data_IF_552919358030
#
_entry.id   IF_552919358030
#
_cell.length_a   1.000
_cell.length_b   1.000
_cell.length_c   1.000
_cell.angle_alpha   90.00
_cell.angle_beta   90.00
_cell.angle_gamma   90.00
#
_symmetry.space_group_name_H-M   'P 1'
#
loop_
_entity.id
_entity.type
_entity.pdbx_description
1 polymer ?
#
# COMPACT_ATOMS: atom_id res chain seq x y z
N UNK A 1 24.10 -10.37 10.51
CA UNK A 1 22.53 -10.05 10.79
C UNK A 1 21.86 -11.07 11.09
N UNK A 2 21.61 -12.48 10.21
CA UNK A 2 21.02 -13.39 10.91
C UNK A 2 20.71 -14.01 12.26
N UNK A 3 21.87 -14.00 12.73
CA UNK A 3 22.14 -14.75 13.71
C UNK A 3 21.75 -13.70 14.91
N UNK A 4 21.81 -12.50 14.78
CA UNK A 4 21.46 -10.91 16.17
C UNK A 4 19.68 -11.23 15.72
N UNK A 5 19.16 -11.75 14.68
CA UNK A 5 17.83 -12.06 14.56
C UNK A 5 17.54 -13.11 15.52
N UNK A 6 18.13 -14.00 15.18
CA UNK A 6 17.17 -15.19 16.21
C UNK A 6 17.65 -15.02 17.46
N UNK A 7 18.67 -14.56 18.26
CA UNK A 7 19.07 -14.16 19.34
C UNK A 7 18.16 -13.36 20.11
N UNK A 8 17.22 -12.39 19.29
CA UNK A 8 16.25 -10.99 19.46
C UNK A 8 15.40 -11.68 19.11
N UNK A 9 14.42 -12.63 18.56
CA UNK A 9 13.43 -13.12 18.39
C UNK A 9 12.83 -13.02 19.81
N UNK A 10 13.32 -14.15 20.51
CA UNK A 10 12.60 -14.26 22.22
C UNK A 10 12.38 -12.97 23.10
N UNK A 11 13.31 -11.77 22.66
CA UNK A 11 13.02 -10.94 23.36
C UNK A 11 12.00 -9.82 22.77
N UNK A 12 11.88 -10.42 20.84
CA UNK A 12 10.57 -9.54 20.63
C UNK A 12 9.27 -10.50 20.83
N UNK A 13 9.15 -11.60 21.14
CA UNK A 13 8.20 -12.27 21.71
C UNK A 13 7.75 -11.47 23.23
N UNK A 14 8.75 -11.39 23.82
CA UNK A 14 8.52 -11.10 25.22
C UNK A 14 7.76 -9.42 24.87
N UNK A 15 8.13 -8.56 23.85
CA UNK A 15 8.31 -7.01 24.30
C UNK A 15 6.59 -7.11 24.03
N UNK A 16 6.03 -8.09 22.78
CA UNK A 16 5.02 -7.96 22.49
C UNK A 16 3.75 -8.57 23.29
N UNK A 17 4.19 -9.56 24.59
CA UNK A 17 2.84 -10.19 25.41
C UNK A 17 3.24 -8.87 26.40
N UNK A 18 3.99 -7.50 26.92
CA UNK A 18 4.43 -7.25 27.70
C UNK A 18 2.77 -6.69 28.03
N UNK A 19 2.27 -6.11 28.95
CA UNK A 19 1.67 -5.19 29.01
C UNK A 19 1.73 -3.59 28.94
N UNK A 20 2.90 -3.34 28.53
CA UNK A 20 3.70 -2.14 28.25
C UNK A 20 3.22 -1.64 27.27
N UNK A 21 2.14 -1.02 26.54
CA UNK A 21 1.89 -0.28 25.60
C UNK A 21 2.90 0.67 24.61
N UNK A 22 3.89 0.80 25.27
CA UNK A 22 4.74 1.38 24.52
C UNK A 22 5.96 0.63 23.48
N UNK A 23 6.28 -0.43 24.00
CA UNK A 23 7.09 -1.67 23.72
C UNK A 23 6.51 -2.18 22.34
N UNK A 24 5.25 -2.78 22.37
CA UNK A 24 4.47 -3.55 21.47
C UNK A 24 4.66 -3.08 19.87
N UNK A 25 4.78 -1.65 19.75
CA UNK A 25 4.69 -1.16 17.84
C UNK A 25 6.39 -1.37 17.89
N UNK A 26 7.32 -1.01 19.02
CA UNK A 26 8.88 -1.38 18.59
C UNK A 26 9.19 -2.57 18.25
N UNK A 27 8.28 -4.10 18.68
CA UNK A 27 8.42 -5.02 18.14
C UNK A 27 8.04 -5.43 16.87
N UNK A 28 6.85 -4.81 16.61
CA UNK A 28 6.05 -4.84 15.21
C UNK A 28 7.32 -4.37 13.99
N UNK A 29 7.72 -2.79 15.01
CA UNK A 29 8.41 -2.34 13.85
C UNK A 29 9.71 -2.70 13.40
N UNK A 30 10.26 -3.76 14.44
CA UNK A 30 11.31 -4.84 13.99
C UNK A 30 10.94 -6.03 13.00
N UNK A 31 9.47 -6.54 12.97
CA UNK A 31 8.94 -6.55 11.64
C UNK A 31 9.15 -5.93 10.18
N UNK A 32 8.77 -4.69 10.82
CA UNK A 32 9.15 -4.17 9.51
C UNK A 32 9.68 -3.72 8.84
N UNK A 33 11.42 -3.73 9.40
CA UNK A 33 12.87 -3.82 9.52
C UNK A 33 13.45 -5.22 9.01
N UNK A 34 12.49 -6.56 9.12
CA UNK A 34 13.41 -7.60 8.92
C UNK A 34 13.14 -7.48 6.88
N UNK A 35 14.00 -8.08 6.73
CA UNK A 35 14.51 -8.98 5.56
C UNK A 35 13.57 -9.75 4.76
N UNK A 36 13.32 -10.09 3.61
CA UNK A 36 13.26 -11.16 3.27
C UNK A 36 14.09 -12.44 3.59
N UNK A 37 15.60 -12.10 3.23
CA UNK A 37 16.75 -13.21 3.71
C UNK A 37 16.35 -13.52 5.13
N UNK A 38 16.12 -12.65 6.05
CA UNK A 38 16.05 -12.85 7.56
C UNK A 38 14.65 -14.20 7.77
N UNK A 39 13.77 -13.30 7.39
CA UNK A 39 12.23 -14.12 7.46
C UNK A 39 12.47 -15.75 6.65
N UNK A 40 13.04 -15.78 5.89
CA UNK A 40 13.28 -17.27 4.88
C UNK A 40 14.36 -18.10 6.18
N UNK A 41 15.16 -17.26 6.88
CA UNK A 41 15.48 -17.86 8.02
C UNK A 41 15.34 -18.79 8.65
N UNK A 42 14.08 -18.07 9.27
CA UNK A 42 13.30 -18.63 10.29
C UNK A 42 12.70 -19.85 10.34
N UNK A 43 12.12 -20.60 11.68
CA UNK A 43 11.21 -21.85 11.53
C UNK A 43 10.34 -21.30 11.11
N UNK A 44 9.28 -22.57 10.41
CA UNK A 44 7.67 -22.07 10.13
C UNK A 44 6.95 -21.59 11.15
N UNK A 45 7.59 -22.34 12.32
CA UNK A 45 6.58 -21.37 13.89
C UNK A 45 7.11 -20.20 14.19
N UNK A 46 8.32 -19.72 13.72
CA UNK A 46 8.79 -18.42 13.92
C UNK A 46 8.02 -17.21 12.93
N UNK A 47 7.53 -18.04 11.57
CA UNK A 47 7.47 -16.97 10.84
C UNK A 47 6.02 -17.22 11.01
N UNK A 48 5.16 -17.97 11.66
CA UNK A 48 3.95 -18.05 11.79
C UNK A 48 3.68 -16.98 13.24
N UNK A 49 4.67 -17.65 13.93
CA UNK A 49 4.39 -16.52 14.83
C UNK A 49 4.13 -15.07 14.85
N UNK A 50 5.84 -14.24 13.56
CA UNK A 50 5.48 -13.05 13.17
C UNK A 50 4.12 -12.60 12.42
N UNK A 51 3.47 -13.11 11.79
CA UNK A 51 2.38 -13.17 10.65
C UNK A 51 1.51 -13.26 11.49
N UNK A 52 1.16 -14.18 12.44
CA UNK A 52 -0.43 -13.99 13.37
C UNK A 52 -0.19 -12.81 14.36
N UNK A 53 1.03 -12.25 15.03
CA UNK A 53 1.38 -11.25 16.12
C UNK A 53 1.10 -10.05 15.30
N UNK A 54 1.30 -9.86 13.78
CA UNK A 54 1.10 -8.75 13.54
C UNK A 54 -0.28 -8.54 12.78
N UNK A 55 -0.92 -9.77 12.49
CA UNK A 55 -2.52 -9.29 11.45
C UNK A 55 -3.09 -9.09 12.84
N UNK A 56 -2.99 -9.92 14.58
CA UNK A 56 -3.65 -9.85 15.79
C UNK A 56 -3.65 -8.48 15.90
N UNK A 57 -2.36 -7.94 15.91
CA UNK A 57 -1.96 -6.70 16.78
C UNK A 57 -3.02 -5.64 15.79
N UNK A 58 -3.01 -5.57 14.27
CA UNK A 58 -4.03 -4.77 13.46
C UNK A 58 -5.37 -4.72 13.66
N UNK A 59 -6.02 -6.40 14.04
CA UNK A 59 -7.06 -6.17 14.00
C UNK A 59 -7.98 -5.51 15.41
N UNK A 60 -7.19 -6.28 16.61
CA UNK A 60 -7.68 -6.13 18.35
C UNK A 60 -7.03 -5.14 19.27
N UNK A 61 -6.16 -5.00 18.35
CA UNK A 61 -5.14 -3.84 19.77
C UNK A 61 -6.19 -2.67 19.27
N UNK A 62 -6.29 -2.05 20.93
CA UNK A 62 -6.97 -1.02 20.92
C UNK A 62 -5.55 0.01 20.89
N UNK A 63 -4.84 0.29 20.93
CA UNK A 63 -3.79 1.34 20.42
C UNK A 63 -3.29 1.60 19.18
N UNK A 64 -3.67 2.76 18.68
CA UNK A 64 -3.43 3.05 17.51
C UNK A 64 -2.08 3.17 16.46
N UNK A 65 -1.04 3.23 17.66
CA UNK A 65 0.31 3.31 17.20
C UNK A 65 0.78 1.94 17.13
N UNK A 66 0.23 0.72 17.76
CA UNK A 66 0.39 -0.55 17.79
C UNK A 66 0.25 -0.82 16.38
N UNK A 67 -1.23 -0.88 15.85
CA UNK A 67 -2.12 -0.99 14.57
C UNK A 67 -1.72 0.06 13.69
N UNK A 68 -0.85 0.83 13.87
CA UNK A 68 -0.08 1.51 12.73
C UNK A 68 1.26 0.71 12.00
N UNK A 69 1.91 0.50 13.33
CA UNK A 69 3.02 -0.48 13.23
C UNK A 69 2.92 -1.65 12.41
N UNK A 70 1.72 -2.82 12.90
CA UNK A 70 1.18 -3.84 12.45
C UNK A 70 0.92 -3.89 11.26
N UNK A 71 0.34 -2.32 10.61
CA UNK A 71 0.20 -2.39 9.11
C UNK A 71 1.30 -2.65 8.30
N UNK A 72 1.97 -1.49 9.21
CA UNK A 72 3.70 -1.13 8.28
C UNK A 72 4.21 -2.81 8.14
N UNK A 73 4.40 -3.30 9.22
CA UNK A 73 5.12 -5.32 8.96
C UNK A 73 4.13 -5.84 8.35
N UNK A 74 3.02 -5.84 8.01
CA UNK A 74 2.43 -6.27 7.11
C UNK A 74 2.60 -5.66 5.76
N UNK A 75 2.68 -4.51 5.17
CA UNK A 75 3.19 -4.37 4.07
C UNK A 75 4.66 -5.04 3.81
N UNK A 76 5.50 -4.75 4.55
CA UNK A 76 6.67 -5.36 4.49
C UNK A 76 6.84 -7.07 4.45
N UNK A 77 6.25 -8.00 5.06
CA UNK A 77 5.66 -9.08 4.70
C UNK A 77 5.09 -9.57 3.67
N UNK A 78 4.58 -8.54 3.28
CA UNK A 78 3.85 -9.11 1.81
C UNK A 78 4.69 -9.15 0.25
N UNK A 79 5.43 -8.39 0.74
CA UNK A 79 6.45 -8.30 -0.30
C UNK A 79 7.84 -9.43 -0.49
N UNK A 80 7.54 -10.52 0.35
CA UNK A 80 8.17 -11.76 0.57
C UNK A 80 7.62 -12.70 -0.56
N UNK A 81 8.52 -13.28 -1.48
CA UNK A 81 7.72 -14.31 -2.49
C UNK A 81 7.20 -15.48 -1.61
N UNK A 82 7.65 -15.92 -0.31
CA UNK A 82 7.22 -16.67 0.45
C UNK A 82 5.70 -16.89 0.79
N UNK A 83 5.67 -15.53 1.16
CA UNK A 83 4.08 -15.06 1.60
C UNK A 83 2.78 -15.48 0.96
N UNK A 84 3.27 -14.81 -0.42
CA UNK A 84 2.80 -14.88 -2.00
C UNK A 84 2.23 -15.90 -2.26
N UNK A 85 2.66 -17.32 -1.62
CA UNK A 85 2.29 -18.73 -1.84
C UNK A 85 1.38 -19.37 -1.19
N UNK A 86 1.28 -18.77 0.26
CA UNK A 86 0.46 -18.72 1.62
C UNK A 86 -1.00 -18.32 1.50
N UNK A 87 -2.00 -18.81 0.62
CA UNK A 87 -3.32 -17.81 0.12
C UNK A 87 -4.08 -17.84 1.94
N UNK A 88 -4.17 -18.76 2.74
CA UNK A 88 -4.59 -17.71 3.64
C UNK A 88 -4.19 -17.08 4.87
N UNK A 89 -2.60 -16.75 4.87
CA UNK A 89 -2.01 -15.55 4.87
C UNK A 89 -2.40 -14.44 4.66
N UNK A 90 -2.52 -14.69 3.13
CA UNK A 90 -2.96 -13.52 2.49
C UNK A 90 -3.99 -12.57 2.60
N UNK A 91 -5.12 -13.75 2.83
CA UNK A 91 -6.39 -13.64 3.54
C UNK A 91 -6.51 -12.53 4.80
N UNK A 92 -6.45 -13.37 5.49
CA UNK A 92 -5.48 -12.37 6.72
C UNK A 92 -5.19 -11.04 6.67
N UNK A 93 -4.09 -10.69 6.08
CA UNK A 93 -3.65 -9.00 5.72
C UNK A 93 -4.27 -8.71 4.59
N UNK A 94 -5.06 -9.04 3.52
CA UNK A 94 -6.34 -7.95 3.44
C UNK A 94 -7.05 -8.05 4.32
N UNK A 95 -7.77 -8.57 5.20
CA UNK A 95 -8.63 -8.84 6.47
C UNK A 95 -8.05 -7.30 6.93
N UNK A 96 -7.31 -7.74 7.52
CA UNK A 96 -6.14 -6.41 7.94
C UNK A 96 -6.36 -5.39 8.00
N UNK A 97 -5.96 -5.22 6.85
CA UNK A 97 -5.58 -3.81 6.52
C UNK A 97 -6.76 -3.19 5.66
N UNK A 98 -7.86 -3.72 5.26
CA UNK A 98 -9.01 -3.57 4.90
C UNK A 98 -9.70 -3.02 6.26
N UNK A 99 -10.00 -3.44 7.64
CA UNK A 99 -10.16 -2.95 8.79
C UNK A 99 -9.32 -1.83 8.97
N UNK A 100 -8.66 -1.41 8.83
CA UNK A 100 -7.37 -0.03 9.09
C UNK A 100 -7.33 0.77 8.24
N UNK A 101 -8.12 0.65 6.94
CA UNK A 101 -8.25 1.36 5.88
C UNK A 101 -9.80 2.13 6.26
N UNK A 102 -10.86 1.45 6.56
CA UNK A 102 -12.00 2.12 6.81
C UNK A 102 -12.14 2.68 8.43
N UNK A 103 -10.94 2.47 9.11
CA UNK A 103 -11.43 2.76 11.04
C UNK A 103 -11.28 4.30 11.17
N UNK A 104 -12.13 4.69 11.50
CA UNK A 104 -12.32 6.21 11.23
C UNK A 104 -12.85 6.65 13.03
N UNK A 105 -11.72 5.84 13.65
CA UNK A 105 -11.59 6.53 15.25
C UNK A 105 -10.73 7.89 15.01
N UNK A 106 -11.61 8.85 14.41
CA UNK A 106 -11.52 10.39 14.20
C UNK A 106 -11.64 10.92 15.92
N UNK A 107 -10.88 10.63 16.86
CA UNK A 107 -11.05 11.70 18.04
C UNK A 107 -9.82 12.82 17.04
N UNK A 108 -10.36 14.22 17.04
CA UNK A 108 -10.15 15.31 17.17
C UNK A 108 -9.25 15.68 18.25
N UNK A 109 -8.32 16.50 17.72
CA UNK A 109 -7.03 17.54 18.94
C UNK A 109 -6.13 16.47 19.11
N UNK A 110 -4.76 16.76 18.13
CA UNK A 110 -3.88 16.93 18.26
C UNK A 110 -2.74 17.38 16.91
N UNK A 111 -2.15 17.91 17.31
CA UNK A 111 -0.38 18.82 16.17
C UNK A 111 0.31 17.69 16.33
N UNK A 112 -0.37 16.22 16.28
CA UNK A 112 0.46 15.01 16.14
C UNK A 112 -0.28 14.42 14.91
N UNK A 113 0.22 13.80 13.62
CA UNK A 113 -0.84 13.39 12.89
C UNK A 113 -1.94 12.65 13.34
N UNK A 114 -2.64 12.67 13.25
CA UNK A 114 -4.48 11.65 13.94
C UNK A 114 -3.42 10.56 14.06
N UNK A 115 -3.56 9.55 15.20
CA UNK A 115 -3.15 8.27 14.67
C UNK A 115 -3.87 7.38 13.65
N UNK A 116 -4.98 7.69 13.45
CA UNK A 116 -5.88 7.42 12.10
C UNK A 116 -5.29 7.77 10.74
N UNK A 117 -4.17 9.09 10.35
CA UNK A 117 -3.74 8.77 9.48
C UNK A 117 -2.45 8.31 9.11
N UNK A 118 -1.37 7.82 10.28
CA UNK A 118 -0.61 6.63 10.17
C UNK A 118 -1.04 5.34 9.71
N UNK A 119 -2.16 4.81 10.21
CA UNK A 119 -2.73 3.70 10.38
C UNK A 119 -3.30 3.52 8.99
N UNK A 120 -3.99 4.59 8.49
CA UNK A 120 -4.45 4.40 7.09
C UNK A 120 -3.26 4.44 5.82
N UNK A 121 -2.57 4.97 5.92
CA UNK A 121 -1.66 5.64 5.81
C UNK A 121 -0.83 4.00 5.25
N UNK A 122 -0.20 3.44 6.39
CA UNK A 122 0.37 1.94 5.97
C UNK A 122 -0.55 0.84 5.51
N UNK A 123 -1.83 0.82 5.59
CA UNK A 123 -3.22 0.25 5.36
C UNK A 123 -2.80 0.08 3.93
N UNK A 124 -3.24 1.37 3.61
CA UNK A 124 -3.01 1.52 1.92
C UNK A 124 -1.91 1.25 1.23
N UNK A 125 -0.87 1.10 1.51
CA UNK A 125 0.24 0.43 1.35
C UNK A 125 0.90 -0.94 1.44
N UNK A 126 0.25 -1.19 2.41
CA UNK A 126 -0.39 -3.05 2.81
C UNK A 126 -1.45 -3.56 1.51
N UNK A 127 -2.44 -2.88 1.14
CA UNK A 127 -3.30 -2.95 -0.15
C UNK A 127 -2.84 -2.66 -0.98
N UNK A 128 -1.74 -1.66 -0.90
CA UNK A 128 -1.17 -1.63 -2.73
C UNK A 128 0.20 -2.64 -3.32
N UNK A 129 0.68 -2.99 -2.09
CA UNK A 129 1.53 -4.17 -2.07
C UNK A 129 0.78 -5.73 -2.22
N UNK A 130 -0.03 -5.80 -1.65
CA UNK A 130 -0.98 -6.93 -2.00
C UNK A 130 -1.55 -7.24 -2.85
N UNK A 131 -2.25 -6.19 -3.53
CA UNK A 131 -2.56 -6.11 -5.00
C UNK A 131 -1.94 -6.00 -6.19
N UNK A 132 -0.53 -5.87 -6.14
CA UNK A 132 0.68 -6.28 -7.11
C UNK A 132 0.31 -7.81 -7.53
N UNK A 133 0.39 -9.25 -6.46
CA UNK A 133 1.21 -9.86 -6.60
C UNK A 133 -0.64 -10.73 -6.29
N UNK A 134 -1.38 -10.71 -6.12
CA UNK A 134 -2.37 -11.53 -5.83
C UNK A 134 -3.40 -11.76 -7.13
N UNK A 135 -3.81 -12.90 -7.43
CA UNK A 135 -5.10 -13.25 -9.14
C UNK A 135 -6.38 -12.71 -8.21
N UNK A 136 -6.30 -10.86 -8.64
CA UNK A 136 -7.73 -10.30 -8.61
C UNK A 136 -8.57 -10.51 -9.89
N UNK A 137 -8.49 -11.49 -10.58
CA UNK A 137 -9.19 -11.33 -11.93
C UNK A 137 -9.88 -12.99 -12.14
N UNK A 138 -11.32 -12.63 -12.40
CA UNK A 138 -12.31 -13.99 -12.44
C UNK A 138 -11.69 -14.63 -14.15
N UNK A 139 -11.06 -14.18 -14.40
CA UNK A 139 -11.42 -14.70 -16.35
C UNK A 139 -10.50 -16.17 -16.81
N UNK A 140 -9.83 -16.55 -15.55
CA UNK A 140 -9.27 -17.80 -15.41
C UNK A 140 -9.88 -18.90 -14.56
N UNK A 141 -11.48 -18.47 -13.95
CA UNK A 141 -11.88 -19.11 -13.46
C UNK A 141 -12.95 -20.53 -14.06
N UNK A 142 -13.09 -19.82 -14.96
CA UNK A 142 -14.24 -20.79 -15.99
C UNK A 142 -13.42 -21.78 -16.92
N UNK A 143 -11.89 -21.85 -17.40
CA UNK A 143 -11.44 -22.81 -17.80
C UNK A 143 -11.19 -23.39 -17.20
N UNK A 144 -10.39 -23.97 -15.83
CA UNK A 144 -9.60 -24.63 -14.92
C UNK A 144 -10.27 -25.91 -14.78
N UNK A 145 -9.62 -27.28 -14.55
CA UNK A 145 -10.48 -28.60 -13.69
C UNK A 145 -10.48 -28.02 -12.42
N UNK A 146 -11.91 -28.43 -11.79
CA UNK A 146 -12.43 -28.34 -10.66
C UNK A 146 -11.76 -28.80 -9.54
N UNK A 147 -10.93 -29.83 -9.65
CA UNK A 147 -9.44 -30.04 -8.31
C UNK A 147 -8.50 -29.43 -8.00
N UNK A 148 -8.08 -28.06 -9.07
CA UNK A 148 -7.35 -26.62 -8.54
C UNK A 148 -7.88 -25.57 -7.79
N UNK A 149 -9.06 -25.34 -8.11
CA UNK A 149 -9.65 -24.25 -7.37
C UNK A 149 -9.83 -23.95 -6.10
N UNK A 150 -8.91 -24.77 -5.00
CA UNK A 150 -8.94 -24.11 -3.64
C UNK A 150 -7.68 -22.83 -3.57
N UNK A 151 -7.09 -22.92 -4.51
CA UNK A 151 -5.61 -22.34 -3.33
C UNK A 151 -5.18 -20.88 -3.97
N UNK A 152 -5.66 -20.42 -5.13
CA UNK A 152 -5.63 -18.62 -5.25
C UNK A 152 -6.29 -17.76 -5.89
N UNK A 153 -7.75 -18.00 -5.08
CA UNK A 153 -8.62 -16.93 -5.75
C UNK A 153 -8.64 -15.45 -4.67
N UNK A 154 -7.79 -14.81 -5.10
CA UNK A 154 -8.27 -13.50 -4.46
C UNK A 154 -10.20 -12.81 -4.69
N UNK A 155 -10.53 -13.29 -3.45
CA UNK A 155 -12.30 -13.23 -3.78
C UNK A 155 -12.65 -11.50 -4.28
N UNK A 156 -13.20 -11.83 -5.39
CA UNK A 156 -13.56 -10.95 -6.57
C UNK A 156 -14.09 -9.55 -5.63
N UNK A 157 -14.84 -9.76 -5.11
CA UNK A 157 -15.15 -8.29 -3.84
C UNK A 157 -13.66 -8.15 -3.36
N UNK A 158 -12.51 -8.44 -3.31
CA UNK A 158 -11.23 -7.77 -2.75
C UNK A 158 -10.78 -6.09 -3.71
N UNK A 159 -11.31 -7.03 -4.98
CA UNK A 159 -10.66 -5.52 -5.79
C UNK A 159 -11.36 -4.47 -5.89
N UNK A 160 -12.68 -4.96 -5.65
CA UNK A 160 -13.74 -3.82 -5.57
C UNK A 160 -13.59 -3.45 -4.07
N UNK A 161 -13.27 -3.90 -3.25
CA UNK A 161 -12.96 -3.46 -1.36
C UNK A 161 -12.01 -2.05 -1.81
N UNK A 162 -10.87 -2.81 -2.14
CA UNK A 162 -9.67 -2.34 -2.09
C UNK A 162 -9.62 -1.01 -3.31
N UNK A 163 -10.64 -1.11 -4.35
CA UNK A 163 -10.66 0.19 -5.79
C UNK A 163 -11.29 1.17 -4.45
N UNK A 164 -12.54 0.91 -4.18
CA UNK A 164 -13.43 1.35 -2.98
C UNK A 164 -12.89 2.28 -1.86
N UNK A 165 -12.21 1.71 -1.21
CA UNK A 165 -10.95 2.33 -0.33
C UNK A 165 -9.63 3.08 -0.79
N UNK A 166 -9.26 2.49 -1.77
CA UNK A 166 -8.15 4.00 -2.96
C UNK A 166 -8.72 5.24 -3.41
N UNK A 167 -10.11 4.68 -4.19
CA UNK A 167 -10.61 5.99 -4.52
C UNK A 167 -11.52 7.11 -3.59
N UNK A 168 -11.52 6.31 -2.30
CA UNK A 168 -11.98 7.24 -1.40
C UNK A 168 -10.85 8.06 -0.11
N UNK A 169 -9.91 7.14 0.14
CA UNK A 169 -9.24 7.61 0.71
C UNK A 169 -7.88 8.96 -0.11
N UNK A 170 -8.26 8.63 -1.83
CA UNK A 170 -7.34 9.29 -2.67
C UNK A 170 -8.06 11.22 -2.47
N UNK A 171 -9.47 10.86 -2.88
CA UNK A 171 -10.16 12.06 -3.11
C UNK A 171 -10.13 12.83 -1.88
N UNK A 172 -10.38 12.00 -0.48
CA UNK A 172 -10.58 12.79 0.59
C UNK A 172 -9.41 12.58 1.76
N UNK A 173 -8.75 11.82 1.66
CA UNK A 173 -7.53 11.56 2.45
C UNK A 173 -6.41 12.77 2.71
N UNK A 174 -5.78 12.75 3.74
CA UNK A 174 -4.72 14.05 3.81
C UNK A 174 -3.46 13.84 2.90
N UNK A 175 -2.58 14.95 2.87
CA UNK A 175 -1.75 14.45 1.59
C UNK A 175 -0.88 13.00 2.01
N UNK A 176 -0.49 12.45 3.20
CA UNK A 176 0.06 11.28 3.29
C UNK A 176 -0.53 10.15 3.04
N UNK A 177 -2.16 10.58 2.94
CA UNK A 177 -2.85 8.99 2.39
C UNK A 177 -2.67 9.17 1.06
N UNK A 178 -3.04 10.41 0.89
CA UNK A 178 -3.27 10.72 -1.07
C UNK A 178 -1.93 10.05 -1.69
N UNK A 179 -0.39 10.68 -1.08
CA UNK A 179 0.50 10.14 -1.95
C UNK A 179 0.80 8.18 -1.91
N UNK A 180 0.48 7.82 -0.70
CA UNK A 180 0.49 6.32 -0.31
C UNK A 180 -0.58 5.48 -1.21
N UNK A 181 -1.83 6.34 -1.51
CA UNK A 181 -3.12 5.23 -2.41
C UNK A 181 -2.35 5.70 -3.82
N UNK A 182 -1.84 6.94 -4.14
CA UNK A 182 -1.43 6.89 -5.66
C UNK A 182 -0.13 5.90 -6.09
N UNK A 183 0.79 5.30 -5.31
CA UNK A 183 1.99 4.68 -4.69
C UNK A 183 1.27 3.19 -5.03
N UNK A 184 -0.14 3.20 -4.23
CA UNK A 184 -0.56 1.75 -4.42
C UNK A 184 -1.41 1.46 -5.46
N UNK A 185 -2.08 2.43 -5.93
CA UNK A 185 -2.44 2.51 -7.32
C UNK A 185 -1.40 2.21 -8.39
N UNK A 186 -0.60 2.35 -8.52
CA UNK A 186 0.72 1.87 -9.54
C UNK A 186 1.20 0.74 -9.22
N UNK A 187 1.16 0.16 -8.07
CA UNK A 187 1.38 -1.45 -7.83
C UNK A 187 0.11 -2.16 -8.36
N UNK A 188 -0.97 -2.20 -8.18
CA UNK A 188 -2.43 -2.58 -8.84
C UNK A 188 -2.32 -2.55 -10.36
N UNK A 189 -1.90 -1.38 -10.73
CA UNK A 189 -1.43 -1.30 -12.35
C UNK A 189 -0.63 -2.26 -12.53
N UNK A 190 0.43 -2.75 -12.08
CA UNK A 190 1.90 -3.81 -12.29
C UNK A 190 0.92 -5.11 -12.24
N UNK A 191 -0.33 -5.08 -11.78
CA UNK A 191 -0.54 -6.49 -11.66
C UNK A 191 -0.88 -7.24 -13.29
N UNK A 192 0.13 -8.50 -13.24
CA UNK A 192 -0.48 -9.42 -14.73
C UNK A 192 -1.84 -9.84 -14.86
N UNK A 193 -2.53 -9.66 -14.17
CA UNK A 193 -4.20 -10.58 -14.25
C UNK A 193 -4.79 -10.01 -14.06
N UNK A 194 -4.66 -8.38 -14.00
CA UNK A 194 -5.42 -7.22 -14.30
C UNK A 194 -5.49 -6.84 -15.71
N UNK A 195 -6.19 -7.19 -16.84
CA UNK A 195 -6.58 -6.34 -17.99
C UNK A 195 -7.07 -4.94 -17.87
N UNK A 196 -5.87 -3.85 -17.67
CA UNK A 196 -6.74 -2.92 -16.90
C UNK A 196 -7.92 -2.24 -18.32
N UNK A 197 -7.85 -2.38 -19.87
CA UNK A 197 -8.39 -1.74 -21.16
C UNK A 197 -10.05 -2.98 -20.76
N UNK A 198 -9.84 -4.32 -20.06
CA UNK A 198 -11.65 -4.65 -19.41
C UNK A 198 -12.25 -3.92 -18.21
N UNK A 199 -10.92 -3.03 -17.12
CA UNK A 199 -11.75 -2.93 -16.10
C UNK A 199 -12.51 -1.34 -16.25
N UNK A 200 -13.96 -1.65 -16.19
CA UNK A 200 -14.75 -0.04 -15.98
C UNK A 200 -14.18 1.07 -15.53
N UNK A 201 -13.69 0.79 -14.17
CA UNK A 201 -13.11 1.70 -13.05
C UNK A 201 -11.97 2.25 -13.32
N UNK A 202 -11.13 1.62 -14.62
CA UNK A 202 -9.86 2.23 -14.77
C UNK A 202 -9.78 3.26 -15.41
N UNK A 203 -11.07 3.98 -16.11
CA UNK A 203 -10.75 5.45 -16.84
C UNK A 203 -11.30 6.72 -15.72
N UNK A 204 -12.07 6.27 -14.60
CA UNK A 204 -12.35 6.64 -13.54
C UNK A 204 -10.89 7.21 -12.68
N UNK A 205 -10.34 6.47 -12.05
CA UNK A 205 -8.95 6.38 -11.82
C UNK A 205 -7.73 6.75 -12.36
N UNK A 206 -7.93 7.02 -13.56
CA UNK A 206 -6.91 7.84 -14.13
C UNK A 206 -7.25 9.22 -14.42
N UNK A 207 -8.63 9.32 -14.13
CA UNK A 207 -8.74 10.91 -14.14
C UNK A 207 -8.77 11.59 -13.00
N UNK A 208 -9.02 10.80 -11.60
CA UNK A 208 -8.34 11.11 -10.65
C UNK A 208 -6.91 11.15 -10.40
N UNK A 209 -6.10 10.86 -10.87
CA UNK A 209 -5.00 10.69 -11.07
C UNK A 209 -3.95 12.03 -11.67
N UNK A 210 -5.11 11.93 -12.80
CA UNK A 210 -4.66 13.49 -13.53
C UNK A 210 -5.27 14.50 -12.84
N UNK A 211 -6.05 15.08 -11.97
CA UNK A 211 -6.50 15.93 -11.40
C UNK A 211 -5.37 16.27 -10.26
N UNK A 212 -5.07 15.04 -9.65
CA UNK A 212 -3.93 15.03 -8.71
C UNK A 212 -2.52 15.72 -9.50
N UNK A 213 -2.08 15.18 -10.52
CA UNK A 213 -1.02 15.61 -11.08
C UNK A 213 -1.02 16.61 -11.48
N UNK A 214 -2.24 17.46 -11.97
CA UNK A 214 -2.14 19.07 -12.36
C UNK A 214 -2.40 20.11 -11.32
N UNK A 215 -3.62 19.38 -10.36
CA UNK A 215 -4.13 20.50 -9.58
C UNK A 215 -3.71 20.29 -7.94
N UNK A 216 -2.62 19.17 -7.53
CA UNK A 216 -2.16 19.28 -6.40
C UNK A 216 -1.08 20.28 -6.28
N UNK A 217 -0.70 20.94 -4.75
CA UNK A 217 0.10 21.68 -4.69
C UNK A 217 1.66 21.01 -3.95
N UNK A 218 1.05 19.30 -3.91
CA UNK A 218 2.45 18.59 -3.15
C UNK A 218 2.68 17.72 -3.88
N UNK A 219 4.19 18.38 -4.38
CA UNK A 219 5.07 17.68 -5.08
C UNK A 219 5.20 15.61 -4.89
N UNK A 220 5.04 15.32 -4.05
CA UNK A 220 5.26 13.58 -3.77
C UNK A 220 4.18 13.30 -4.46
N UNK A 221 2.78 14.25 -4.43
CA UNK A 221 1.34 13.65 -4.35
C UNK A 221 1.12 13.74 -6.20
N UNK A 222 2.23 14.64 -6.86
CA UNK A 222 2.45 14.60 -8.35
C UNK A 222 3.32 13.66 -8.96
N UNK A 223 4.45 13.60 -7.84
CA UNK A 223 5.32 12.19 -8.88
C UNK A 223 4.76 11.20 -8.77
N UNK A 224 3.98 10.42 -7.23
CA UNK A 224 3.34 9.21 -7.36
C UNK A 224 2.18 9.37 -8.05
N UNK A 225 1.45 10.23 -8.60
CA UNK A 225 0.54 10.45 -10.14
C UNK A 225 1.11 9.91 -11.13
N UNK A 226 2.34 10.84 -11.33
CA UNK A 226 2.77 10.24 -12.84
C UNK A 226 3.58 9.51 -12.61
N UNK A 227 4.02 8.55 -11.56
CA UNK A 227 4.37 7.28 -11.93
C UNK A 227 3.57 6.02 -11.78
N UNK A 228 2.16 6.26 -11.27
CA UNK A 228 1.08 5.69 -11.25
C UNK A 228 0.74 5.13 -12.90
N UNK A 229 0.74 6.75 -13.46
CA UNK A 229 0.11 7.15 -14.81
C UNK A 229 1.08 6.33 -16.00
N UNK A 230 2.11 6.68 -15.49
CA UNK A 230 3.20 5.80 -16.30
C UNK A 230 3.37 4.21 -16.30
N UNK A 231 2.80 3.70 -15.73
CA UNK A 231 3.14 2.07 -15.31
C UNK A 231 2.26 1.35 -16.64
N UNK A 232 0.94 1.55 -16.99
CA UNK A 232 0.79 0.95 -18.19
C UNK A 232 1.39 0.92 -19.22
N UNK A 233 2.12 -0.11 -19.90
CA UNK A 233 3.07 -0.14 -20.93
C UNK A 233 2.35 -0.25 -22.33
N UNK A 234 1.15 -0.18 -22.74
CA UNK A 234 0.63 0.03 -23.45
C UNK A 234 -1.01 0.52 -24.08
N UNK A 235 -0.95 1.25 -25.30
CA UNK A 235 -1.84 2.43 -25.47
C UNK A 235 -3.37 1.95 -25.30
N UNK A 236 -3.33 0.32 -25.45
CA UNK A 236 -4.69 -0.40 -25.27
C UNK A 236 -4.97 -0.27 -23.64
N UNK A 237 -4.40 -0.41 -22.76
CA UNK A 237 -4.01 -0.10 -21.48
C UNK A 237 -5.05 1.00 -20.96
N UNK A 238 -4.84 2.46 -21.57
CA UNK A 238 -5.45 3.26 -21.23
C UNK A 238 -6.40 3.69 -21.39
N UNK A 239 -6.68 2.80 -22.97
CA UNK A 239 -8.29 2.70 -23.51
C UNK A 239 -8.82 4.26 -23.81
N UNK A 240 -9.79 4.60 -23.82
CA UNK A 240 -10.57 6.21 -24.07
C UNK A 240 -9.50 7.45 -23.28
N UNK A 241 -9.03 6.99 -22.16
CA UNK A 241 -7.96 7.59 -21.45
C UNK A 241 -6.79 8.36 -21.97
N UNK A 242 -6.28 7.49 -22.83
CA UNK A 242 -5.01 7.39 -23.63
C UNK A 242 -4.52 8.68 -24.06
N UNK A 243 -5.09 9.65 -24.78
CA UNK A 243 -5.42 11.21 -25.01
C UNK A 243 -5.02 12.03 -24.20
N UNK A 244 -6.17 12.00 -22.85
CA UNK A 244 -5.99 12.57 -21.89
C UNK A 244 -4.66 12.42 -21.17
N UNK A 245 -3.83 11.39 -20.47
CA UNK A 245 -2.91 11.13 -19.78
C UNK A 245 -1.65 11.74 -20.85
N UNK A 246 -1.76 11.47 -21.85
CA UNK A 246 -0.57 12.10 -22.90
C UNK A 246 -0.65 13.39 -22.98
N UNK A 247 -1.66 14.28 -23.25
CA UNK A 247 -2.01 15.38 -22.72
C UNK A 247 -1.30 16.09 -21.98
N UNK A 248 -2.05 15.84 -20.78
CA UNK A 248 -1.75 16.18 -19.55
C UNK A 248 -0.37 16.13 -19.18
N UNK A 249 0.28 15.12 -19.26
CA UNK A 249 1.45 14.74 -18.94
C UNK A 249 2.77 16.09 -19.82
N UNK A 250 2.21 15.93 -20.83
CA UNK A 250 3.01 17.08 -21.43
C UNK A 250 2.99 18.54 -21.51
N UNK A 251 1.67 18.91 -20.77
CA UNK A 251 1.53 20.05 -20.34
C UNK A 251 2.08 20.28 -18.92
N UNK A 252 2.31 19.57 -18.48
CA UNK A 252 2.65 19.30 -16.49
C UNK A 252 4.54 19.75 -16.99
N UNK A 253 4.84 18.53 -18.36
CA UNK A 253 6.78 19.30 -18.48
C UNK A 253 6.75 20.73 -18.79
N UNK A 254 5.76 20.93 -20.22
CA UNK A 254 6.17 22.28 -20.34
C UNK A 254 5.69 23.68 -19.10
N UNK A 255 4.77 23.23 -17.92
CA UNK A 255 4.70 24.15 -16.85
C UNK A 255 6.45 24.21 -16.03
N UNK A 256 6.66 23.05 -15.66
CA UNK A 256 7.90 22.74 -15.00
C UNK A 256 8.94 23.58 -15.40
N UNK A 257 9.05 23.69 -17.07
CA UNK A 257 10.34 24.05 -18.14
C UNK A 257 10.45 25.51 -17.50
N UNK A 258 8.36 26.04 -17.76
CA UNK A 258 8.40 27.57 -17.77
C UNK A 258 8.81 28.00 -16.42
N UNK A 259 8.93 27.44 -15.25
CA UNK A 259 8.90 27.96 -13.79
C UNK A 259 10.77 27.75 -13.70
N UNK A 260 11.38 26.80 -14.23
CA UNK A 260 12.70 27.09 -14.70
C UNK A 260 12.96 27.55 -15.08
N UNK A 261 12.63 28.34 -16.24
CA UNK A 261 13.07 29.24 -17.34
C UNK A 261 12.47 30.62 -17.06
N UNK A 262 11.82 31.45 -15.33
CA UNK A 262 11.45 32.60 -14.62
C UNK A 262 12.20 32.66 -13.58
N UNK A 263 13.32 31.47 -13.14
CA UNK A 263 13.91 32.14 -11.99
C UNK A 263 15.21 33.07 -12.69
N UNK A 264 15.52 34.25 -12.14
CA UNK A 264 16.86 34.88 -12.07
C UNK A 264 17.41 34.39 -10.86
N UNK A 265 18.60 33.59 -10.60
CA UNK A 265 19.72 34.08 -9.23
C UNK A 265 19.64 35.09 -8.56
N UNK A 266 18.91 34.76 -7.59
CA UNK A 266 19.24 36.01 -6.31
C UNK A 266 18.94 35.37 -4.64
N UNK A 267 19.47 34.28 -4.45
CA UNK A 267 19.72 34.30 -2.66
C UNK A 267 20.59 35.04 -2.67
N UNK A 268 19.88 36.27 -1.73
CA UNK A 268 20.84 37.26 -1.23
C UNK A 268 20.77 36.89 0.53
N UNK A 269 22.32 35.82 0.82
CA UNK A 269 22.02 36.01 2.33
C UNK A 269 22.10 37.20 2.32
N UNK A 270 21.35 37.52 3.58
CA UNK A 270 21.53 38.14 4.67
C UNK A 270 22.28 38.17 6.06
N UNK A 271 23.62 38.38 6.53
CA UNK A 271 24.45 38.12 7.19
C UNK A 271 23.69 38.48 8.27
#
# INVERSE_FOLDING_TARGET
MVLVWLTVFFLLVFLLVLIIYQVRPASLTCFAGMTSAVFSSLTKDKQDFVISSAVTAALTDGVPSVRSAACRAIGVLTCFSEIVSRSMVINEFIRAADYNSHDSLALVHSYIPSPSILIKSNAMRALGNLSRFIRLSQYEAENLPSASKSDFYGNPYWLERMLQAFVSCVTTGNVKVQWNVCHALSNLFMNGTIKLHQMSWAPTVYSILLLLLRDSTNFKIRIHAAVALAVPTSRTDYGSSFSDVVQSIEHVRESLVSDHSSTPLTFQFQV
#
